data_IF_381126561599
#
_entry.id   IF_381126561599
#
_cell.length_a   1.000
_cell.length_b   1.000
_cell.length_c   1.000
_cell.angle_alpha   90.00
_cell.angle_beta   90.00
_cell.angle_gamma   90.00
#
_symmetry.space_group_name_H-M   'P 1'
#
loop_
_entity.id
_entity.type
_entity.pdbx_description
1 polymer ?
#
# COMPACT_ATOMS: atom_id res chain seq x y z
N UNK A 1 -43.88 38.23 29.03
CA UNK A 1 -42.84 38.03 27.93
C UNK A 1 -41.61 37.40 28.40
N UNK A 2 -40.65 36.66 28.75
CA UNK A 2 -39.67 36.31 29.38
C UNK A 2 -38.40 35.78 28.22
N UNK A 3 -37.68 36.97 28.35
CA UNK A 3 -36.72 37.05 27.38
C UNK A 3 -35.70 35.40 27.66
N UNK A 4 -35.51 34.93 26.92
CA UNK A 4 -34.68 34.30 27.03
C UNK A 4 -33.62 34.29 26.50
N UNK A 5 -32.58 34.59 27.87
CA UNK A 5 -31.21 34.57 27.72
C UNK A 5 -30.54 33.60 26.83
N UNK A 6 -29.97 33.95 25.86
CA UNK A 6 -29.12 33.21 24.73
C UNK A 6 -27.91 32.67 25.10
N UNK A 7 -27.81 31.29 26.02
CA UNK A 7 -26.78 30.99 26.98
C UNK A 7 -25.69 30.77 25.97
N UNK A 8 -24.25 31.55 26.21
CA UNK A 8 -22.89 31.55 25.55
C UNK A 8 -22.74 30.23 25.08
N UNK A 9 -21.66 29.83 24.05
CA UNK A 9 -21.63 28.73 23.48
C UNK A 9 -20.08 27.56 24.46
N UNK A 10 -19.58 28.33 25.43
CA UNK A 10 -19.28 28.29 26.44
C UNK A 10 -19.97 27.72 27.74
N UNK A 11 -21.39 28.41 27.82
CA UNK A 11 -21.75 28.24 28.70
C UNK A 11 -22.31 26.87 28.49
N UNK A 12 -22.83 26.47 27.70
CA UNK A 12 -23.81 25.30 26.28
C UNK A 12 -22.49 24.33 26.89
N UNK A 13 -21.11 24.13 26.70
CA UNK A 13 -20.40 23.28 26.93
C UNK A 13 -20.19 22.83 28.22
N UNK A 14 -20.15 24.06 29.12
CA UNK A 14 -19.98 23.16 30.71
C UNK A 14 -21.52 22.74 31.01
N UNK A 15 -22.09 22.67 30.72
CA UNK A 15 -23.76 21.91 30.75
C UNK A 15 -23.75 20.92 30.61
N UNK A 16 -23.19 20.85 29.46
CA UNK A 16 -23.24 19.38 28.50
C UNK A 16 -22.01 18.28 29.33
N UNK A 17 -21.10 19.40 29.66
CA UNK A 17 -20.10 18.47 30.25
C UNK A 17 -20.67 17.51 31.82
N UNK A 18 -21.04 18.88 32.12
CA UNK A 18 -22.07 17.82 33.46
C UNK A 18 -22.67 17.14 33.36
N UNK A 19 -24.24 17.02 32.28
CA UNK A 19 -24.79 16.21 32.14
C UNK A 19 -23.89 14.99 31.48
N UNK A 20 -23.15 15.11 30.65
CA UNK A 20 -22.20 13.54 30.93
C UNK A 20 -21.20 13.00 32.03
N UNK A 21 -20.77 13.65 32.79
CA UNK A 21 -20.37 13.33 34.04
C UNK A 21 -21.70 12.34 34.74
N UNK A 22 -23.04 12.88 34.35
CA UNK A 22 -24.11 12.48 35.46
C UNK A 22 -24.03 10.87 34.68
N UNK A 23 -24.01 11.19 32.98
CA UNK A 23 -24.36 9.98 32.24
C UNK A 23 -23.36 8.67 32.46
N UNK A 24 -22.19 9.44 32.73
CA UNK A 24 -21.11 8.28 33.32
C UNK A 24 -21.64 7.40 34.79
N UNK A 25 -22.20 8.61 35.56
CA UNK A 25 -22.30 7.21 36.82
C UNK A 25 -23.50 6.95 36.74
N UNK A 26 -24.67 6.83 35.52
CA UNK A 26 -25.89 6.05 35.63
C UNK A 26 -25.06 5.03 34.51
N UNK A 27 -24.57 4.87 34.03
CA UNK A 27 -23.56 4.10 32.82
C UNK A 27 -23.42 2.92 34.16
N UNK A 28 -22.30 3.66 34.40
CA UNK A 28 -21.88 2.91 35.75
C UNK A 28 -22.53 1.94 36.93
N UNK A 29 -24.11 2.41 37.25
CA UNK A 29 -24.61 1.85 38.00
C UNK A 29 -25.44 0.87 37.39
N UNK A 30 -25.37 0.72 36.00
CA UNK A 30 -25.88 -0.22 35.35
C UNK A 30 -27.55 -0.02 34.85
N UNK A 31 -27.64 1.37 34.88
CA UNK A 31 -29.03 2.32 34.54
C UNK A 31 -28.82 2.46 33.36
N UNK A 32 -28.75 2.24 32.45
CA UNK A 32 -28.36 2.49 30.79
C UNK A 32 -29.72 2.86 29.96
N UNK A 33 -31.12 2.83 30.21
CA UNK A 33 -31.83 3.78 29.96
C UNK A 33 -32.34 5.04 30.41
N UNK A 34 -31.36 5.37 31.65
CA UNK A 34 -31.36 6.90 32.52
C UNK A 34 -30.15 7.22 31.69
N UNK A 35 -29.15 6.95 31.73
CA UNK A 35 -28.11 7.13 31.25
C UNK A 35 -27.81 7.86 29.27
N UNK A 36 -28.82 6.93 28.94
CA UNK A 36 -29.45 7.44 27.26
C UNK A 36 -29.94 8.56 27.56
N UNK A 37 -31.04 8.46 28.53
CA UNK A 37 -31.55 9.98 28.39
C UNK A 37 -30.73 11.40 28.79
N UNK A 38 -30.04 11.19 29.83
CA UNK A 38 -28.68 12.46 30.58
C UNK A 38 -28.08 12.50 29.53
N UNK A 39 -27.50 11.66 28.18
CA UNK A 39 -27.05 11.84 27.35
C UNK A 39 -27.50 12.66 25.92
N UNK A 40 -28.70 12.28 25.83
CA UNK A 40 -29.81 13.29 24.99
C UNK A 40 -30.28 14.51 25.55
N UNK A 41 -30.04 14.52 26.63
CA UNK A 41 -29.94 15.63 27.22
C UNK A 41 -29.00 16.40 27.50
N UNK A 42 -27.84 16.24 27.03
CA UNK A 42 -26.56 16.85 27.13
C UNK A 42 -26.44 17.41 25.16
N UNK A 43 -27.05 16.54 23.97
CA UNK A 43 -27.18 16.66 23.04
C UNK A 43 -28.15 17.95 23.03
N UNK A 44 -28.99 17.88 23.39
CA UNK A 44 -30.16 18.95 23.21
C UNK A 44 -29.28 20.78 23.21
N UNK A 45 -28.50 20.41 24.42
CA UNK A 45 -28.20 21.61 25.14
C UNK A 45 -26.49 22.28 24.10
N UNK A 46 -25.74 20.97 23.58
CA UNK A 46 -24.60 20.93 22.39
C UNK A 46 -24.65 19.95 21.19
N UNK A 47 -25.66 20.07 20.80
CA UNK A 47 -25.61 19.41 19.33
C UNK A 47 -24.48 18.66 18.91
N UNK A 48 -23.28 20.36 18.95
CA UNK A 48 -22.15 19.57 18.19
C UNK A 48 -21.08 18.87 18.82
N UNK A 49 -21.28 18.58 20.33
CA UNK A 49 -20.48 17.82 21.38
C UNK A 49 -20.65 15.83 20.92
N UNK A 50 -19.38 16.23 20.28
CA UNK A 50 -18.87 14.81 19.52
C UNK A 50 -18.33 14.03 20.82
N UNK A 51 -18.50 14.34 22.15
CA UNK A 51 -18.47 13.37 23.08
C UNK A 51 -20.15 12.69 23.10
N UNK A 52 -20.74 13.36 23.26
CA UNK A 52 -22.34 13.10 23.75
C UNK A 52 -22.73 11.94 22.40
N UNK A 53 -22.49 12.39 21.43
CA UNK A 53 -22.28 11.34 20.35
C UNK A 53 -21.82 9.66 20.44
N UNK A 54 -20.39 9.86 20.80
CA UNK A 54 -19.66 8.69 20.96
C UNK A 54 -20.41 7.64 22.41
N UNK A 55 -20.74 8.70 23.78
CA UNK A 55 -21.11 8.03 24.79
C UNK A 55 -22.83 7.95 24.26
N UNK A 56 -23.56 7.64 23.47
CA UNK A 56 -24.77 7.87 23.23
C UNK A 56 -24.64 6.39 21.97
N UNK A 57 -23.67 6.07 21.38
CA UNK A 57 -23.27 4.73 20.38
C UNK A 57 -23.48 3.91 21.72
N UNK A 58 -22.05 4.40 22.76
CA UNK A 58 -21.61 3.11 23.27
C UNK A 58 -23.06 2.78 24.14
N UNK A 59 -23.77 2.96 25.09
CA UNK A 59 -24.65 3.02 25.38
C UNK A 59 -26.27 1.99 24.66
N UNK A 60 -25.91 2.48 23.52
CA UNK A 60 -27.18 1.71 22.27
C UNK A 60 -26.43 0.24 22.44
N UNK A 61 -25.24 -0.16 22.07
CA UNK A 61 -24.62 -1.00 22.04
C UNK A 61 -24.26 -2.25 22.91
N UNK A 62 -24.67 -1.49 24.17
CA UNK A 62 -24.96 -2.52 25.69
C UNK A 62 -26.40 -2.74 25.80
N UNK A 63 -27.28 -1.95 25.35
CA UNK A 63 -28.81 -2.02 25.49
C UNK A 63 -28.64 -3.10 24.01
N UNK A 64 -28.43 -3.34 22.90
CA UNK A 64 -28.51 -4.17 22.08
C UNK A 64 -27.96 -5.33 22.61
N UNK A 65 -26.80 -5.95 23.22
CA UNK A 65 -26.27 -6.73 23.69
C UNK A 65 -27.89 -7.41 24.92
N UNK A 66 -28.01 -6.58 26.08
CA UNK A 66 -28.67 -6.97 26.65
C UNK A 66 -30.14 -7.73 26.09
N UNK A 67 -30.69 -6.60 25.19
CA UNK A 67 -31.97 -7.18 24.41
C UNK A 67 -31.39 -8.98 23.89
N UNK A 68 -30.74 -9.65 23.20
CA UNK A 68 -30.47 -10.73 22.72
C UNK A 68 -30.50 -11.79 23.76
N UNK A 69 -30.84 -11.33 24.96
CA UNK A 69 -30.51 -12.63 26.32
C UNK A 69 -32.14 -12.95 26.49
N UNK A 70 -32.95 -12.52 26.89
CA UNK A 70 -34.52 -12.60 26.82
C UNK A 70 -35.53 -13.30 26.38
N UNK A 71 -35.56 -14.14 26.36
CA UNK A 71 -36.94 -15.32 25.62
C UNK A 71 -36.88 -16.44 26.72
N UNK A 72 -37.88 -17.09 27.65
CA UNK A 72 -37.52 -18.35 28.04
C UNK A 72 -39.22 -18.98 27.84
N UNK A 73 -39.02 -20.30 27.37
CA UNK A 73 -40.15 -21.00 27.54
C UNK A 73 -39.76 -22.64 27.48
N UNK A 74 -40.17 -23.57 28.53
CA UNK A 74 -40.56 -24.33 28.69
C UNK A 74 -41.28 -25.40 27.48
N UNK A 75 -40.44 -26.18 27.61
CA UNK A 75 -41.35 -27.59 27.61
C UNK A 75 -40.55 -29.18 27.12
N UNK A 76 -40.75 -30.08 27.78
CA UNK A 76 -40.31 -31.59 27.41
C UNK A 76 -40.20 -32.29 26.14
N UNK A 77 -38.88 -33.10 26.28
CA UNK A 77 -38.45 -34.60 25.99
C UNK A 77 -39.44 -35.08 24.84
N UNK A 78 -39.01 -35.03 23.97
CA UNK A 78 -38.02 -36.89 23.55
C UNK A 78 -37.38 -37.13 21.96
N UNK A 79 -36.40 -37.63 22.20
CA UNK A 79 -35.27 -38.06 20.55
C UNK A 79 -34.96 -36.61 19.67
N UNK A 80 -33.85 -36.07 20.04
CA UNK A 80 -33.09 -35.01 19.60
C UNK A 80 -31.55 -34.96 19.36
N UNK A 81 -30.68 -36.56 18.91
CA UNK A 81 -29.50 -35.56 18.99
C UNK A 81 -28.88 -35.64 17.73
N UNK A 82 -29.09 -36.58 16.51
CA UNK A 82 -28.96 -36.68 15.09
C UNK A 82 -29.59 -35.78 14.51
N UNK A 83 -30.96 -35.27 14.61
CA UNK A 83 -31.72 -34.47 14.21
C UNK A 83 -31.07 -32.93 14.66
N UNK A 84 -30.92 -32.51 15.50
CA UNK A 84 -30.08 -31.64 15.97
C UNK A 84 -28.60 -30.93 15.93
N UNK A 85 -28.40 -31.98 15.62
CA UNK A 85 -26.39 -31.51 14.93
C UNK A 85 -27.12 -31.45 12.97
N UNK A 86 -27.69 -31.76 12.44
CA UNK A 86 -28.05 -32.04 11.38
C UNK A 86 -29.07 -30.18 11.07
N UNK A 87 -29.79 -30.43 11.96
CA UNK A 87 -30.64 -28.83 12.32
C UNK A 87 -29.16 -27.42 12.38
N UNK A 88 -28.87 -27.87 13.12
CA UNK A 88 -27.40 -26.94 13.75
C UNK A 88 -26.65 -26.93 12.93
N UNK A 89 -25.94 -27.83 11.66
CA UNK A 89 -25.24 -27.58 10.60
C UNK A 89 -25.85 -26.74 10.10
N UNK A 90 -27.42 -26.90 9.42
CA UNK A 90 -27.39 -26.24 8.72
C UNK A 90 -28.45 -24.97 8.72
N UNK A 91 -28.50 -24.20 10.19
CA UNK A 91 -28.22 -23.17 10.16
C UNK A 91 -27.04 -22.46 10.65
N UNK A 92 -25.81 -22.85 11.00
CA UNK A 92 -24.56 -22.75 10.73
C UNK A 92 -24.07 -22.23 9.98
N UNK A 93 -24.76 -23.14 8.06
CA UNK A 93 -24.20 -23.08 6.85
C UNK A 93 -25.00 -21.74 6.35
N UNK A 94 -26.60 -21.58 6.73
CA UNK A 94 -27.71 -20.04 6.55
C UNK A 94 -27.11 -19.33 6.90
N UNK A 95 -26.30 -19.22 8.32
CA UNK A 95 -26.11 -18.16 9.08
C UNK A 95 -24.66 -17.75 8.00
N UNK A 96 -24.00 -18.94 8.05
CA UNK A 96 -22.33 -18.13 7.31
C UNK A 96 -22.65 -17.93 6.04
N UNK A 97 -23.25 -18.59 5.37
CA UNK A 97 -24.23 -17.81 4.05
C UNK A 97 -24.35 -16.39 4.03
N UNK A 98 -25.26 -16.35 5.14
CA UNK A 98 -26.02 -15.09 4.81
C UNK A 98 -24.82 -13.86 5.58
N UNK A 99 -23.79 -13.91 6.49
CA UNK A 99 -22.91 -13.14 6.75
C UNK A 99 -21.75 -13.30 5.35
N UNK A 100 -21.68 -14.14 4.30
CA UNK A 100 -20.94 -13.88 3.21
C UNK A 100 -21.97 -13.05 2.00
N UNK A 101 -23.35 -12.88 2.11
CA UNK A 101 -23.74 -11.96 1.22
C UNK A 101 -23.85 -11.16 1.57
N UNK A 102 -23.98 -10.63 2.75
CA UNK A 102 -23.74 -9.45 3.98
C UNK A 102 -21.89 -8.17 3.63
N UNK A 103 -21.20 -9.42 3.54
CA UNK A 103 -19.72 -8.95 3.59
C UNK A 103 -19.68 -8.71 2.12
N UNK A 104 -20.19 -9.28 1.28
CA UNK A 104 -20.23 -9.18 -0.29
C UNK A 104 -20.59 -7.45 -0.69
N UNK A 105 -21.96 -7.53 -0.01
CA UNK A 105 -22.75 -6.21 -0.46
C UNK A 105 -21.96 -5.04 0.55
N UNK A 106 -21.31 -5.58 1.83
CA UNK A 106 -20.96 -4.40 2.14
C UNK A 106 -19.44 -4.00 1.29
N UNK A 107 -18.68 -4.88 0.94
CA UNK A 107 -17.69 -4.54 -0.14
C UNK A 107 -18.11 -3.96 -1.34
N UNK A 108 -19.43 -4.33 -1.82
CA UNK A 108 -19.61 -3.27 -2.90
C UNK A 108 -20.13 -1.74 -2.61
N UNK A 109 -20.74 -1.81 -1.70
CA UNK A 109 -21.08 -0.55 -1.23
C UNK A 109 -19.51 0.24 -0.30
N UNK A 110 -18.72 -0.09 -0.02
CA UNK A 110 -17.33 0.26 0.01
C UNK A 110 -17.01 0.88 -1.17
N UNK A 111 -16.69 -0.18 -2.27
CA UNK A 111 -15.74 0.06 -3.28
C UNK A 111 -16.56 1.45 -4.26
N UNK A 112 -18.14 1.28 -4.69
CA UNK A 112 -18.82 2.15 -4.98
C UNK A 112 -18.51 3.81 -4.12
N UNK A 113 -18.67 3.84 -3.25
CA UNK A 113 -18.57 5.07 -1.83
C UNK A 113 -16.87 5.27 -2.49
N UNK A 114 -15.86 4.45 -2.39
CA UNK A 114 -14.48 4.50 -2.92
C UNK A 114 -14.52 5.11 -4.84
N UNK A 115 -15.68 4.74 -5.28
CA UNK A 115 -15.35 5.28 -6.93
C UNK A 115 -15.85 6.92 -6.51
N UNK A 116 -17.01 7.22 -6.17
CA UNK A 116 -17.54 8.08 -5.94
C UNK A 116 -16.41 9.34 -5.46
N UNK A 117 -16.04 8.88 -4.42
CA UNK A 117 -14.77 9.85 -3.42
C UNK A 117 -13.93 9.73 -4.27
N UNK A 118 -13.35 8.64 -5.23
CA UNK A 118 -12.10 8.79 -6.08
C UNK A 118 -12.65 9.82 -7.76
N UNK A 119 -13.62 10.16 -7.78
CA UNK A 119 -14.36 10.78 -8.48
C UNK A 119 -14.63 12.16 -8.37
N UNK A 120 -14.52 12.39 -7.03
CA UNK A 120 -15.19 13.87 -6.51
C UNK A 120 -13.58 14.34 -6.49
N UNK A 121 -12.93 13.78 -6.08
CA UNK A 121 -11.73 14.02 -5.70
C UNK A 121 -10.72 14.76 -7.13
N UNK A 122 -11.06 13.43 -8.35
CA UNK A 122 -10.61 13.69 -9.58
C UNK A 122 -11.18 15.13 -9.99
N UNK A 123 -12.36 15.12 -9.99
CA UNK A 123 -13.16 16.94 -10.18
C UNK A 123 -12.42 17.97 -9.75
N UNK A 124 -12.11 17.58 -8.31
CA UNK A 124 -11.29 18.99 -7.88
C UNK A 124 -10.25 19.27 -7.99
N UNK A 125 -9.48 18.40 -8.54
CA UNK A 125 -8.26 18.93 -9.11
C UNK A 125 -8.34 19.03 -10.35
N UNK A 126 -8.91 18.50 -11.52
CA UNK A 126 -9.30 18.99 -12.50
C UNK A 126 -10.01 20.77 -12.33
N UNK A 127 -10.97 21.10 -11.81
CA UNK A 127 -11.05 22.46 -11.77
C UNK A 127 -10.37 23.33 -11.27
N UNK A 128 -9.09 23.35 -10.11
CA UNK A 128 -8.36 23.85 -9.27
C UNK A 128 -7.46 23.55 -10.46
N UNK A 129 -6.83 22.44 -11.69
CA UNK A 129 -6.30 23.04 -12.40
C UNK A 129 -6.61 23.79 -13.75
N UNK A 130 -8.00 24.03 -14.10
CA UNK A 130 -8.37 25.13 -15.03
C UNK A 130 -8.36 26.13 -14.02
N UNK A 131 -8.37 26.46 -12.87
CA UNK A 131 -8.27 28.04 -12.73
C UNK A 131 -7.14 28.54 -12.29
N UNK A 132 -5.94 27.38 -12.21
CA UNK A 132 -4.44 27.75 -12.39
C UNK A 132 -4.16 28.06 -13.35
N UNK A 133 -4.62 27.71 -14.52
CA UNK A 133 -4.61 27.82 -16.18
C UNK A 133 -5.33 29.20 -16.46
N UNK A 134 -6.08 29.35 -15.78
CA UNK A 134 -7.13 31.17 -16.17
C UNK A 134 -6.39 32.18 -15.31
N UNK A 135 -5.58 31.83 -13.98
CA UNK A 135 -5.17 32.52 -13.49
C UNK A 135 -3.70 33.17 -14.17
N UNK A 136 -2.89 31.93 -15.34
CA UNK A 136 -1.78 32.27 -15.07
C UNK A 136 -1.97 32.96 -16.66
N UNK A 137 -3.26 32.70 -17.51
CA UNK A 137 -3.90 33.19 -18.50
C UNK A 137 -4.04 34.90 -18.47
N UNK A 138 -4.79 35.29 -17.02
CA UNK A 138 -4.84 36.38 -16.74
C UNK A 138 -4.05 37.19 -16.78
N UNK A 139 -2.94 36.78 -16.29
CA UNK A 139 -1.24 37.39 -15.51
C UNK A 139 -0.66 37.84 -16.98
N UNK A 140 -0.86 36.81 -17.85
CA UNK A 140 0.17 36.85 -19.36
C UNK A 140 -0.58 38.01 -20.13
N UNK A 141 -2.20 38.08 -20.02
CA UNK A 141 -2.95 38.92 -20.71
C UNK A 141 -2.71 40.54 -20.09
N UNK A 142 -2.74 40.55 -18.34
CA UNK A 142 -2.09 42.01 -17.99
C UNK A 142 -0.52 42.45 -18.55
N UNK A 143 0.37 41.12 -18.16
CA UNK A 143 1.50 41.89 -18.81
C UNK A 143 1.80 42.25 -19.99
N UNK A 144 0.97 42.14 -21.19
CA UNK A 144 0.76 42.00 -22.58
C UNK A 144 0.08 43.69 -22.85
N UNK A 145 -0.72 43.91 -21.82
CA UNK A 145 -1.63 45.28 -21.96
C UNK A 145 -0.51 46.28 -21.15
N UNK A 146 -0.01 46.03 -20.40
CA UNK A 146 1.25 47.05 -19.73
C UNK A 146 2.42 47.05 -20.38
N UNK A 147 2.88 46.12 -21.13
CA UNK A 147 3.29 46.36 -21.97
C UNK A 147 3.32 47.25 -23.80
N UNK A 148 2.00 47.13 -23.71
CA UNK A 148 1.31 47.92 -24.95
C UNK A 148 0.89 49.43 -24.58
N UNK A 149 0.55 49.34 -23.31
CA UNK A 149 0.74 50.62 -22.50
C UNK A 149 1.94 51.33 -22.54
N UNK A 150 3.49 50.93 -21.82
CA UNK A 150 4.53 51.21 -21.93
C UNK A 150 5.05 51.60 -23.59
N UNK A 151 4.57 50.81 -24.47
CA UNK A 151 4.81 51.21 -25.99
C UNK A 151 4.48 52.27 -26.34
N UNK A 152 3.05 52.50 -26.40
CA UNK A 152 2.10 53.62 -26.63
C UNK A 152 2.41 54.69 -25.81
N UNK A 153 2.78 54.64 -24.75
CA UNK A 153 3.22 56.02 -23.80
C UNK A 153 5.06 56.62 -24.66
N UNK A 154 5.42 55.38 -24.63
CA UNK A 154 6.80 56.01 -25.42
C UNK A 154 6.46 56.34 -26.66
N UNK A 155 5.71 56.15 -27.55
CA UNK A 155 5.29 56.28 -29.09
C UNK A 155 5.08 57.69 -28.71
N UNK A 156 4.23 58.20 -27.73
CA UNK A 156 3.28 59.48 -27.83
C UNK A 156 4.80 60.81 -26.80
N UNK A 157 5.23 60.03 -26.23
CA UNK A 157 6.30 61.60 -26.02
C UNK A 157 6.85 61.63 -27.13
N UNK A 158 7.54 60.51 -27.71
CA UNK A 158 8.40 60.68 -29.41
C UNK A 158 7.65 61.20 -30.27
N UNK A 159 5.64 61.90 -30.58
CA UNK A 159 4.97 62.27 -31.20
C UNK A 159 5.46 63.66 -30.64
N UNK A 160 5.27 64.01 -29.26
CA UNK A 160 5.08 65.32 -28.70
C UNK A 160 6.47 65.82 -28.45
N UNK A 161 7.43 65.27 -28.90
CA UNK A 161 8.94 65.72 -29.12
C UNK A 161 8.89 66.30 -30.46
N UNK A 162 8.43 65.36 -31.88
CA UNK A 162 8.68 65.77 -33.13
C UNK A 162 7.80 66.93 -33.64
N UNK A 163 6.82 66.99 -32.67
CA UNK A 163 5.62 68.02 -32.88
C UNK A 163 6.42 69.52 -32.55
N UNK A 164 6.99 69.49 -31.08
CA UNK A 164 7.68 70.32 -30.73
C UNK A 164 8.91 70.87 -31.53
N UNK A 165 9.92 70.24 -31.96
CA UNK A 165 10.67 70.20 -32.97
C UNK A 165 10.20 71.09 -34.26
N UNK A 166 9.11 70.64 -34.40
CA UNK A 166 8.51 70.67 -35.88
C UNK A 166 8.37 72.36 -35.64
N UNK A 167 7.37 72.52 -34.88
CA UNK A 167 7.32 74.16 -34.55
C UNK A 167 8.27 75.11 -33.91
N UNK A 168 9.20 74.74 -33.51
CA UNK A 168 10.71 75.08 -33.29
C UNK A 168 11.11 75.80 -34.92
N UNK A 169 11.05 74.47 -35.67
CA UNK A 169 11.79 74.51 -36.99
C UNK A 169 10.64 75.36 -37.91
N UNK A 170 9.92 75.97 -37.95
CA UNK A 170 8.58 76.74 -38.36
C UNK A 170 8.77 78.20 -37.93
N UNK A 171 9.07 78.33 -36.57
CA UNK A 171 9.29 79.36 -35.98
C UNK A 171 10.72 79.74 -36.45
N UNK A 172 11.44 78.86 -36.65
CA UNK A 172 13.16 79.21 -37.61
C UNK A 172 12.95 80.00 -39.22
N UNK A 173 12.03 78.88 -39.32
CA UNK A 173 11.60 79.33 -41.06
C UNK A 173 11.05 80.67 -41.04
N UNK A 174 10.10 80.96 -40.32
CA UNK A 174 9.27 82.08 -40.38
C UNK A 174 10.20 83.19 -40.35
N UNK A 175 11.35 83.33 -38.91
CA UNK A 175 12.53 84.61 -39.08
C UNK A 175 13.37 84.33 -40.44
N UNK A 176 13.41 83.27 -40.91
CA UNK A 176 14.16 83.40 -41.87
C UNK A 176 13.82 83.98 -43.29
N UNK A 177 12.55 83.63 -43.58
CA UNK A 177 11.16 84.09 -44.55
C UNK A 177 11.17 85.79 -44.58
N UNK A 178 10.89 86.37 -43.06
CA UNK A 178 11.13 87.72 -43.08
C UNK A 178 12.34 88.39 -43.34
N UNK A 179 13.50 87.70 -43.16
CA UNK A 179 14.64 88.37 -43.51
C UNK A 179 14.85 87.98 -45.25
N UNK A 180 14.53 86.74 -45.79
CA UNK A 180 14.43 86.74 -47.09
C UNK A 180 13.58 87.69 -48.04
N UNK A 181 12.70 87.66 -47.36
CA UNK A 181 11.71 89.16 -47.90
C UNK A 181 12.36 90.19 -48.26
N UNK A 182 13.11 90.94 -47.69
CA UNK A 182 14.34 91.53 -47.30
C UNK A 182 14.85 91.88 -48.94
N UNK A 183 15.89 90.63 -48.65
CA UNK A 183 16.66 90.00 -49.96
C UNK A 183 16.14 89.90 -51.35
N UNK A 184 14.74 89.43 -51.53
CA UNK A 184 14.17 89.44 -52.59
C UNK A 184 13.55 90.54 -53.60
N UNK A 185 13.60 91.87 -53.09
CA UNK A 185 13.29 93.37 -53.58
C UNK A 185 14.50 93.60 -54.24
N UNK A 186 15.69 92.82 -54.07
CA UNK A 186 16.92 93.52 -54.38
C UNK A 186 17.48 92.53 -55.79
N UNK A 187 16.90 90.99 -55.80
CA UNK A 187 17.71 90.91 -57.15
C UNK A 187 16.14 90.01 -58.08
N UNK A 188 15.43 90.99 -58.39
CA UNK A 188 14.87 90.92 -59.19
C UNK A 188 15.15 91.54 -60.42
N UNK A 189 16.26 92.64 -60.11
CA UNK A 189 17.38 93.11 -61.23
C UNK A 189 18.35 92.13 -62.17
N UNK A 190 17.46 91.61 -63.21
CA UNK A 190 18.34 91.14 -64.32
C UNK A 190 18.84 89.89 -64.23
N UNK A 191 17.91 88.93 -65.03
CA UNK A 191 18.90 88.52 -66.24
C UNK A 191 19.67 87.11 -66.27
N UNK A 192 19.81 86.70 -65.24
CA UNK A 192 20.60 85.24 -64.43
C UNK A 192 19.52 84.06 -64.75
N UNK A 193 18.35 84.21 -64.65
CA UNK A 193 17.39 83.22 -64.47
C UNK A 193 17.24 82.51 -65.99
N UNK A 194 17.70 82.91 -66.65
CA UNK A 194 16.96 81.99 -68.03
C UNK A 194 18.32 81.32 -68.08
N UNK A 195 19.35 81.51 -68.14
CA UNK A 195 20.32 80.32 -68.23
C UNK A 195 21.29 79.67 -67.57
N UNK A 196 21.10 79.63 -66.33
CA UNK A 196 21.40 78.96 -65.00
C UNK A 196 20.32 77.97 -65.20
N UNK A 197 19.16 77.92 -65.48
CA UNK A 197 18.12 76.92 -65.06
C UNK A 197 17.93 75.77 -66.07
N UNK A 198 18.89 75.44 -67.32
CA UNK A 198 19.17 74.53 -67.70
C UNK A 198 20.38 73.81 -67.70
N UNK A 199 21.30 74.08 -66.92
CA UNK A 199 22.74 73.73 -66.38
C UNK A 199 22.36 73.23 -65.29
N UNK A 200 21.46 73.60 -64.31
CA UNK A 200 21.15 73.36 -63.07
C UNK A 200 20.31 72.19 -63.20
N UNK A 201 19.19 72.14 -64.16
CA UNK A 201 18.75 70.79 -64.65
C UNK A 201 19.08 69.60 -64.98
N UNK A 202 20.41 69.68 -65.27
CA UNK A 202 21.00 68.21 -65.60
C UNK A 202 22.37 68.18 -64.45
N UNK A 203 22.77 69.34 -63.94
CA UNK A 203 23.45 68.80 -62.73
C UNK A 203 22.94 68.07 -61.37
N UNK A 204 21.59 69.02 -61.62
CA UNK A 204 20.40 68.16 -60.33
C UNK A 204 20.16 66.93 -60.65
N UNK A 205 19.43 66.49 -61.77
CA UNK A 205 19.16 65.00 -62.35
C UNK A 205 20.13 64.04 -62.19
N UNK A 206 21.64 64.75 -62.69
CA UNK A 206 22.76 63.54 -62.48
C UNK A 206 23.06 63.73 -61.05
N UNK A 207 23.15 64.41 -59.80
CA UNK A 207 22.99 64.94 -58.65
C UNK A 207 22.18 63.81 -57.93
N UNK A 208 20.91 63.79 -58.15
CA UNK A 208 20.10 63.10 -57.86
C UNK A 208 19.75 61.60 -58.06
N UNK A 209 20.33 61.36 -59.36
CA UNK A 209 20.77 60.20 -59.98
C UNK A 209 22.07 59.42 -58.92
N UNK A 210 22.70 60.35 -58.54
CA UNK A 210 23.94 59.92 -57.57
C UNK A 210 23.41 59.59 -56.19
N UNK A 211 22.63 60.68 -56.01
CA UNK A 211 22.19 60.68 -54.76
C UNK A 211 21.17 59.41 -53.99
N UNK A 212 20.33 59.39 -54.99
CA UNK A 212 19.71 57.83 -55.10
C UNK A 212 20.25 56.38 -55.35
N UNK A 213 21.36 56.73 -56.33
CA UNK A 213 21.90 55.74 -56.24
C UNK A 213 23.20 55.28 -54.68
N UNK A 214 23.25 56.25 -54.36
CA UNK A 214 24.06 56.48 -52.94
C UNK A 214 23.03 56.33 -51.99
N UNK A 215 22.13 56.21 -51.74
CA UNK A 215 20.72 55.98 -51.08
C UNK A 215 20.37 54.83 -51.08
N UNK A 216 19.90 54.51 -52.23
CA UNK A 216 20.20 52.70 -52.46
C UNK A 216 21.12 52.02 -52.01
N UNK A 217 22.29 52.26 -52.51
CA UNK A 217 23.51 51.75 -51.62
C UNK A 217 23.15 51.68 -50.33
N UNK A 218 23.09 52.52 -49.54
CA UNK A 218 23.23 52.82 -48.20
C UNK A 218 21.86 51.85 -47.29
N UNK A 219 20.93 51.53 -48.33
CA UNK A 219 19.83 51.17 -48.00
C UNK A 219 20.06 49.52 -47.91
N UNK A 220 20.69 49.03 -49.41
CA UNK A 220 20.68 47.90 -49.49
C UNK A 220 22.01 47.03 -48.59
N UNK A 221 23.02 48.42 -48.29
CA UNK A 221 24.00 47.68 -47.20
C UNK A 221 23.05 48.09 -45.70
N UNK A 222 22.91 48.73 -45.42
CA UNK A 222 21.51 48.31 -44.21
C UNK A 222 20.62 47.33 -44.13
N UNK A 223 20.36 47.02 -45.23
CA UNK A 223 19.46 45.30 -45.61
C UNK A 223 20.23 44.21 -45.36
N UNK A 224 21.67 44.22 -45.90
CA UNK A 224 22.42 43.10 -45.78
C UNK A 224 22.86 43.29 -44.37
N UNK A 225 23.36 44.49 -43.66
CA UNK A 225 23.89 44.13 -42.04
C UNK A 225 22.94 44.08 -41.42
N UNK A 226 21.78 44.21 -41.63
CA UNK A 226 20.41 43.13 -40.76
C UNK A 226 19.92 42.01 -40.92
N UNK A 227 19.92 41.61 -42.28
CA UNK A 227 19.79 40.55 -43.01
C UNK A 227 21.43 39.23 -42.19
N UNK A 228 22.37 39.21 -42.20
CA UNK A 228 23.45 39.19 -41.62
C UNK A 228 23.42 39.10 -40.09
N UNK A 229 23.07 39.99 -39.13
CA UNK A 229 22.63 40.42 -38.24
C UNK A 229 21.65 39.15 -37.63
N UNK A 230 20.97 39.09 -38.38
CA UNK A 230 19.17 38.12 -38.52
C UNK A 230 19.83 36.69 -38.48
N UNK A 231 20.96 36.21 -39.70
CA UNK A 231 21.20 35.24 -39.64
C UNK A 231 21.70 34.94 -38.42
N UNK A 232 23.15 35.78 -38.21
CA UNK A 232 23.55 35.47 -37.07
C UNK A 232 23.20 34.96 -35.95
N UNK A 233 21.75 35.73 -35.64
CA UNK A 233 20.88 35.19 -34.64
C UNK A 233 20.19 34.00 -34.54
N UNK A 234 20.04 33.44 -35.68
CA UNK A 234 19.38 32.17 -36.01
C UNK A 234 20.31 31.06 -36.00
N UNK A 235 21.53 31.26 -36.75
CA UNK A 235 23.00 30.67 -36.20
C UNK A 235 22.72 29.97 -34.96
N UNK A 236 23.07 31.30 -33.94
CA UNK A 236 23.43 31.05 -32.73
C UNK A 236 22.40 30.80 -31.62
N UNK A 237 20.99 30.88 -32.32
CA UNK A 237 19.84 30.07 -31.63
C UNK A 237 19.95 28.63 -31.85
N UNK A 238 20.66 27.97 -33.41
CA UNK A 238 20.92 26.76 -33.97
C UNK A 238 21.57 26.01 -33.04
N UNK A 239 22.60 27.15 -32.61
CA UNK A 239 23.71 26.26 -31.93
C UNK A 239 23.42 25.73 -30.52
N UNK A 240 23.02 26.53 -29.74
CA UNK A 240 22.68 26.76 -28.53
C UNK A 240 21.32 25.64 -28.56
N UNK A 241 20.36 25.78 -29.02
CA UNK A 241 19.59 24.52 -29.01
C UNK A 241 20.37 23.51 -29.07
N UNK A 242 21.49 22.80 -30.13
CA UNK A 242 22.37 21.80 -30.60
C UNK A 242 22.81 21.35 -29.35
N UNK A 243 23.65 22.69 -28.13
CA UNK A 243 24.17 22.15 -27.16
C UNK A 243 23.55 21.63 -26.07
N UNK A 244 22.19 22.40 -25.94
CA UNK A 244 21.52 22.39 -25.41
C UNK A 244 21.17 20.86 -25.44
N UNK A 245 20.37 20.27 -26.37
CA UNK A 245 20.16 19.21 -26.87
C UNK A 245 21.23 18.22 -26.37
N UNK A 246 22.73 18.22 -26.62
CA UNK A 246 23.96 17.73 -25.66
C UNK A 246 23.94 17.37 -24.90
N UNK A 247 24.04 18.53 -24.16
CA UNK A 247 23.98 18.82 -22.38
C UNK A 247 23.05 17.65 -21.90
N UNK A 248 21.65 17.84 -22.57
CA UNK A 248 20.64 17.03 -21.74
C UNK A 248 21.03 15.53 -22.15
N UNK A 249 21.55 15.52 -23.35
CA UNK A 249 21.81 13.73 -23.95
C UNK A 249 22.93 13.05 -23.16
N UNK A 250 23.74 14.21 -22.53
CA UNK A 250 24.94 14.08 -21.64
C UNK A 250 24.38 13.09 -19.86
N UNK A 251 23.79 14.65 -19.69
CA UNK A 251 22.94 14.36 -18.34
C UNK A 251 22.05 12.85 -18.57
N UNK A 252 21.15 12.49 -19.31
CA UNK A 252 20.39 11.28 -18.87
C UNK A 252 21.13 10.09 -19.12
N UNK A 253 22.33 10.07 -20.43
CA UNK A 253 23.26 9.17 -20.14
C UNK A 253 24.07 8.98 -18.57
N UNK A 254 24.45 9.97 -17.95
CA UNK A 254 24.97 10.07 -16.84
C UNK A 254 23.89 9.57 -15.64
N UNK A 255 22.64 9.88 -15.62
CA UNK A 255 21.72 9.47 -14.91
C UNK A 255 21.60 8.36 -15.47
N UNK A 256 21.40 7.68 -16.20
CA UNK A 256 21.57 5.92 -16.93
C UNK A 256 22.84 5.47 -16.16
N UNK A 257 24.05 5.86 -16.20
CA UNK A 257 25.36 5.28 -16.14
C UNK A 257 25.18 4.86 -14.59
N UNK A 258 24.81 5.86 -13.66
CA UNK A 258 24.54 6.04 -12.04
C UNK A 258 23.44 5.32 -11.66
N UNK A 259 22.35 5.11 -12.24
CA UNK A 259 21.19 4.30 -12.24
C UNK A 259 21.69 2.45 -12.09
N UNK A 260 22.37 2.34 -13.79
CA UNK A 260 23.15 1.21 -13.67
C UNK A 260 24.24 0.57 -13.14
N UNK A 261 24.74 1.49 -12.22
CA UNK A 261 26.05 1.35 -11.52
C UNK A 261 25.15 0.82 -9.80
N UNK A 262 24.21 1.45 -9.71
CA UNK A 262 23.42 0.94 -8.00
C UNK A 262 23.02 0.23 -8.32
N UNK A 263 22.32 -0.56 -9.39
CA UNK A 263 21.57 -1.69 -9.65
C UNK A 263 23.00 -2.70 -9.88
N UNK A 264 23.97 -2.64 -10.09
CA UNK A 264 24.93 -3.68 -9.96
C UNK A 264 25.37 -3.73 -8.79
N UNK A 265 25.50 -2.78 -7.56
CA UNK A 265 26.06 -2.53 -6.26
C UNK A 265 24.64 -3.63 -5.70
N UNK A 266 23.62 -3.17 -6.12
CA UNK A 266 22.71 -4.04 -5.00
C UNK A 266 22.26 -5.65 -5.89
N UNK A 267 23.07 -6.26 -6.65
CA UNK A 267 22.78 -7.40 -7.25
C UNK A 267 23.97 -8.02 -6.93
N UNK A 268 24.95 -7.53 -6.62
CA UNK A 268 26.42 -8.12 -5.72
C UNK A 268 26.25 -8.24 -4.31
N UNK A 269 25.41 -7.35 -3.85
CA UNK A 269 25.21 -7.35 -2.58
C UNK A 269 23.96 -8.72 -2.07
N UNK A 270 23.15 -8.73 -2.95
CA UNK A 270 22.41 -9.36 -2.82
C UNK A 270 22.61 -11.34 -3.44
N UNK A 271 23.90 -10.84 -4.34
CA UNK A 271 24.61 -11.95 -4.47
C UNK A 271 25.26 -12.76 -3.00
N UNK A 272 26.17 -11.87 -2.29
CA UNK A 272 26.89 -11.93 -1.08
C UNK A 272 25.87 -13.24 -0.17
N UNK A 273 24.57 -12.35 0.12
CA UNK A 273 23.95 -12.49 0.61
C UNK A 273 23.47 -13.85 0.50
N UNK A 274 23.03 -13.90 -0.57
CA UNK A 274 22.22 -15.33 -0.92
C UNK A 274 23.67 -16.76 -0.43
N UNK A 275 24.65 -16.44 -0.68
CA UNK A 275 26.24 -17.04 -0.22
C UNK A 275 26.38 -17.03 1.50
N UNK A 276 25.60 -16.43 2.14
CA UNK A 276 25.90 -16.23 3.59
C UNK A 276 24.50 -16.98 4.47
N UNK A 277 23.81 -17.01 3.37
CA UNK A 277 22.38 -17.70 4.03
C UNK A 277 21.68 -16.37 4.51
N UNK A 278 21.94 -15.36 4.24
CA UNK A 278 20.95 -13.92 4.51
C UNK A 278 19.70 -14.00 3.73
N UNK A 279 18.69 -15.07 3.44
CA UNK A 279 17.83 -14.65 2.78
C UNK A 279 16.90 -12.91 2.82
N UNK A 280 16.98 -13.07 3.88
CA UNK A 280 15.83 -12.15 3.98
C UNK A 280 16.76 -10.65 3.64
N UNK A 281 18.14 -10.80 4.01
CA UNK A 281 18.85 -9.40 3.58
C UNK A 281 18.85 -9.42 1.97
N UNK A 282 19.28 -10.49 1.35
CA UNK A 282 18.98 -10.80 -0.26
C UNK A 282 18.01 -10.40 -0.86
N UNK A 283 16.57 -11.05 -0.29
CA UNK A 283 15.42 -10.03 -1.00
C UNK A 283 15.20 -8.45 -0.54
N UNK A 284 15.37 -8.21 0.12
CA UNK A 284 15.66 -6.61 0.10
C UNK A 284 16.35 -5.85 -0.99
N UNK A 285 17.78 -6.55 -0.99
CA UNK A 285 18.47 -6.01 -2.42
C UNK A 285 17.84 -6.01 -3.73
N UNK A 286 17.39 -7.37 -4.04
CA UNK A 286 16.86 -7.81 -4.97
C UNK A 286 15.37 -6.93 -5.50
N UNK A 287 14.54 -6.78 -4.14
CA UNK A 287 13.66 -6.00 -4.34
C UNK A 287 13.97 -4.22 -4.75
N UNK A 288 14.81 -3.94 -3.79
CA UNK A 288 15.48 -2.36 -4.57
C UNK A 288 15.87 -2.48 -6.24
N UNK A 289 16.80 -3.70 -6.46
CA UNK A 289 16.84 -3.67 -8.32
C UNK A 289 15.54 -3.34 -8.87
N UNK A 290 14.64 -4.29 -8.55
CA UNK A 290 13.25 -4.43 -9.00
C UNK A 290 12.37 -3.13 -9.29
N UNK A 291 12.62 -2.40 -7.99
CA UNK A 291 12.14 -1.44 -8.20
C UNK A 291 12.45 -0.06 -8.86
N UNK A 292 14.14 -0.31 -9.10
CA UNK A 292 14.27 0.41 -10.16
C UNK A 292 13.95 0.26 -11.16
N UNK A 293 14.59 -0.76 -11.62
CA UNK A 293 14.22 -1.98 -13.22
C UNK A 293 13.54 -2.68 -12.54
N UNK A 294 11.98 -2.69 -13.22
CA UNK A 294 11.36 -4.09 -12.68
C UNK A 294 11.29 -4.78 -13.99
N UNK A 295 12.25 -4.79 -15.48
CA UNK A 295 12.33 -5.58 -16.09
C UNK A 295 13.75 -6.18 -15.90
N UNK A 296 14.45 -5.97 -14.95
CA UNK A 296 16.02 -6.56 -15.08
C UNK A 296 16.09 -7.50 -15.36
N UNK A 297 16.69 -8.60 -16.14
CA UNK A 297 16.53 -9.84 -16.04
C UNK A 297 17.50 -10.21 -15.30
N UNK A 298 18.63 -9.63 -14.26
CA UNK A 298 19.09 -10.41 -13.48
C UNK A 298 18.88 -10.25 -11.79
N UNK A 299 18.28 -9.62 -11.87
CA UNK A 299 17.44 -9.53 -10.44
C UNK A 299 16.49 -10.68 -10.44
N UNK A 300 15.50 -10.72 -12.07
CA UNK A 300 14.59 -12.04 -11.83
C UNK A 300 15.47 -13.44 -11.57
N UNK A 301 16.29 -13.55 -12.27
CA UNK A 301 17.03 -14.82 -11.96
C UNK A 301 17.19 -14.87 -10.49
N UNK A 302 18.30 -14.27 -10.32
CA UNK A 302 18.26 -14.15 -8.85
C UNK A 302 17.11 -14.44 -7.65
N UNK A 303 15.54 -13.89 -8.27
CA UNK A 303 14.58 -14.19 -7.17
C UNK A 303 14.00 -15.52 -7.61
N UNK A 304 14.35 -15.71 -9.05
CA UNK A 304 14.08 -17.01 -9.15
C UNK A 304 14.62 -18.80 -7.97
N UNK A 305 15.72 -18.08 -8.45
CA UNK A 305 17.03 -18.94 -7.84
C UNK A 305 16.79 -19.00 -6.40
N UNK A 306 16.39 -17.64 -5.91
CA UNK A 306 16.16 -17.80 -4.20
C UNK A 306 14.71 -18.39 -4.20
N UNK A 307 14.12 -18.63 -4.90
CA UNK A 307 12.13 -19.24 -4.51
C UNK A 307 12.82 -20.97 -4.50
N UNK A 308 13.49 -21.30 -5.40
CA UNK A 308 13.61 -22.68 -5.63
C UNK A 308 14.76 -22.90 -4.02
N UNK A 309 15.78 -22.39 -3.77
CA UNK A 309 16.33 -22.20 -2.61
C UNK A 309 15.30 -22.45 -1.14
N UNK A 310 14.34 -21.69 -1.44
CA UNK A 310 13.78 -21.97 0.39
C UNK A 310 12.38 -22.49 -0.22
N UNK A 311 12.09 -23.05 -1.24
CA UNK A 311 11.43 -24.15 -1.35
C UNK A 311 11.95 -25.18 -1.24
N UNK A 312 13.27 -25.10 -1.47
CA UNK A 312 14.04 -26.94 -0.80
C UNK A 312 14.14 -26.87 0.72
N UNK A 313 14.41 -25.40 1.10
CA UNK A 313 14.52 -25.30 2.78
C UNK A 313 13.09 -26.04 3.21
N UNK A 314 12.43 -25.39 3.09
CA UNK A 314 10.83 -25.98 3.39
C UNK A 314 10.57 -27.45 3.35
N UNK A 315 10.77 -27.99 1.93
CA UNK A 315 10.39 -29.14 1.72
C UNK A 315 11.52 -30.58 2.55
N UNK A 316 12.87 -29.94 2.67
CA UNK A 316 13.73 -30.46 3.79
C UNK A 316 13.17 -30.57 5.08
N UNK A 317 13.08 -28.87 6.09
CA UNK A 317 12.42 -29.01 6.56
C UNK A 317 11.07 -29.77 6.66
N UNK A 318 10.46 -29.82 6.35
CA UNK A 318 8.87 -30.32 5.89
C UNK A 318 8.94 -32.13 6.27
N UNK A 319 10.57 -32.72 5.90
CA UNK A 319 10.89 -34.10 5.36
C UNK A 319 11.16 -34.61 6.56
N UNK A 320 12.02 -33.37 7.25
CA UNK A 320 12.80 -33.97 8.33
C UNK A 320 11.66 -34.17 9.49
N UNK A 321 10.37 -33.35 9.72
CA UNK A 321 9.04 -33.34 10.41
C UNK A 321 8.19 -34.31 10.29
N UNK A 322 8.42 -34.86 9.13
CA UNK A 322 7.29 -35.72 8.42
C UNK A 322 8.17 -37.58 8.77
N UNK A 323 9.44 -37.28 9.99
CA UNK A 323 10.03 -38.56 10.80
C UNK A 323 9.47 -38.76 11.51
N UNK A 324 7.76 -39.62 11.77
CA UNK A 324 7.51 -39.66 13.07
C UNK A 324 8.32 -40.83 13.69
N UNK A 325 9.45 -40.37 14.94
CA UNK A 325 10.56 -40.83 15.07
C UNK A 325 9.77 -42.80 15.78
N UNK A 326 10.83 -43.41 15.03
CA UNK A 326 10.82 -44.50 15.77
C UNK A 326 10.10 -45.23 16.24
N UNK A 327 10.91 -44.38 17.66
CA UNK A 327 10.49 -44.77 19.20
C UNK A 327 8.18 -44.88 19.03
N UNK A 328 8.19 -43.55 18.85
CA UNK A 328 6.79 -43.22 18.91
C UNK A 328 6.08 -44.30 18.44
N UNK A 329 6.57 -45.09 16.84
CA UNK A 329 5.96 -45.60 15.94
C UNK A 329 6.25 -47.08 17.26
N UNK A 330 7.19 -47.90 17.71
CA UNK A 330 6.77 -48.81 18.07
C UNK A 330 6.09 -48.78 19.45
N UNK A 331 6.26 -48.11 20.35
CA UNK A 331 5.30 -47.63 21.19
C UNK A 331 3.69 -47.66 21.00
N UNK A 332 3.45 -47.28 19.75
CA UNK A 332 1.95 -47.58 19.25
C UNK A 332 1.95 -48.46 19.01
N UNK A 333 2.81 -49.38 18.43
CA UNK A 333 3.02 -50.48 18.35
C UNK A 333 2.27 -51.86 19.71
N UNK A 334 3.18 -51.68 20.26
CA UNK A 334 3.53 -51.98 22.02
C UNK A 334 1.89 -51.93 22.38
N UNK A 335 1.55 -50.69 22.51
CA UNK A 335 0.07 -50.77 22.83
C UNK A 335 -1.25 -51.74 22.43
N UNK A 336 -0.98 -51.96 20.72
CA UNK A 336 -1.80 -52.65 20.13
C UNK A 336 -1.24 -54.27 20.58
N UNK A 337 -0.38 -54.84 20.70
CA UNK A 337 0.23 -56.13 20.83
C UNK A 337 -0.32 -56.31 22.21
N UNK A 338 -0.43 -54.74 23.23
CA UNK A 338 -0.60 -55.42 24.78
C UNK A 338 -2.01 -55.17 25.21
N UNK A 339 -2.80 -54.66 24.09
CA UNK A 339 -4.54 -54.69 23.99
C UNK A 339 -4.52 -56.38 23.76
N UNK A 340 -4.19 -57.10 22.99
CA UNK A 340 -4.18 -58.09 22.07
C UNK A 340 -3.79 -59.05 23.11
N UNK A 341 -2.57 -58.89 23.85
CA UNK A 341 -1.79 -59.93 24.67
C UNK A 341 -3.22 -59.85 26.35
N UNK A 342 -3.57 -59.52 26.37
CA UNK A 342 -3.98 -59.21 28.02
C UNK A 342 -4.81 -59.90 28.54
N UNK A 343 -5.92 -61.13 27.66
CA UNK A 343 -5.92 -62.42 28.55
C UNK A 343 -5.68 -63.30 28.18
N UNK A 344 -4.17 -63.36 27.93
CA UNK A 344 -3.72 -64.96 26.97
C UNK A 344 -4.18 -65.18 26.01
N UNK A 345 -5.03 -65.45 25.32
CA UNK A 345 -5.82 -66.11 24.17
C UNK A 345 -5.91 -64.78 22.94
N UNK A 346 -4.85 -64.68 21.69
CA UNK A 346 -5.27 -64.15 20.68
C UNK A 346 -6.81 -64.73 20.20
N UNK A 347 -7.79 -63.81 19.77
CA UNK A 347 -8.69 -64.04 18.81
C UNK A 347 -8.10 -63.77 17.23
N UNK A 348 -8.65 -64.25 16.84
CA UNK A 348 -8.59 -63.98 14.92
C UNK A 348 -8.81 -63.04 14.43
N UNK A 349 -9.77 -62.01 15.07
CA UNK A 349 -9.94 -60.67 14.62
C UNK A 349 -8.82 -59.89 15.65
N UNK A 350 -8.17 -60.04 16.29
CA UNK A 350 -6.43 -59.51 16.88
C UNK A 350 -5.21 -59.82 16.18
N UNK A 351 -5.47 -60.93 15.65
CA UNK A 351 -4.70 -61.61 14.75
C UNK A 351 -4.19 -60.85 13.99
N UNK A 352 -5.45 -60.64 13.07
CA UNK A 352 -5.85 -59.87 11.71
C UNK A 352 -4.89 -58.40 11.82
N UNK A 353 -5.35 -57.73 13.38
CA UNK A 353 -5.38 -56.47 13.34
C UNK A 353 -3.43 -56.22 13.52
N UNK A 354 -2.79 -57.20 14.33
CA UNK A 354 -1.58 -56.95 14.53
C UNK A 354 -0.72 -57.30 13.20
N UNK A 355 -1.50 -57.97 12.46
CA UNK A 355 -1.11 -58.28 11.05
C UNK A 355 -1.01 -57.29 10.60
N UNK A 356 -1.97 -56.60 10.00
CA UNK A 356 -2.23 -55.38 9.91
C UNK A 356 -1.81 -53.76 9.97
N UNK A 357 -1.47 -53.95 11.29
CA UNK A 357 -0.89 -53.30 11.95
C UNK A 357 1.08 -53.12 11.94
N UNK A 358 1.63 -54.73 11.73
CA UNK A 358 2.28 -54.56 11.73
C UNK A 358 3.27 -54.33 10.08
N UNK A 359 2.46 -54.79 8.84
CA UNK A 359 2.36 -53.94 7.39
C UNK A 359 1.88 -52.36 7.77
N UNK A 360 1.24 -51.57 8.21
CA UNK A 360 1.39 -50.08 7.95
C UNK A 360 2.75 -49.89 8.84
N UNK A 361 2.99 -50.22 9.82
CA UNK A 361 3.99 -49.68 10.52
C UNK A 361 5.76 -50.10 9.67
N UNK A 362 5.66 -51.01 8.82
CA UNK A 362 6.94 -51.29 8.84
C UNK A 362 7.32 -52.11 9.79
N UNK A 363 7.01 -52.73 10.23
CA UNK A 363 7.86 -53.57 11.58
C UNK A 363 8.26 -55.14 10.91
N UNK A 364 9.96 -55.33 10.77
CA UNK A 364 10.55 -56.30 10.57
C UNK A 364 9.22 -57.67 11.96
N UNK A 365 9.55 -58.56 11.31
CA UNK A 365 9.36 -59.99 11.69
C UNK A 365 10.22 -60.27 12.88
N UNK A 366 11.34 -59.93 13.03
CA UNK A 366 12.42 -59.84 14.20
C UNK A 366 11.75 -59.02 15.09
N UNK A 367 11.78 -57.46 15.24
CA UNK A 367 11.31 -56.59 15.83
C UNK A 367 9.86 -57.42 16.41
N UNK A 368 8.91 -57.92 15.22
CA UNK A 368 7.54 -58.25 16.39
C UNK A 368 8.15 -59.26 17.31
N UNK A 369 8.91 -60.15 17.18
CA UNK A 369 8.97 -61.22 17.66
C UNK A 369 9.31 -60.76 19.16
N UNK A 370 10.65 -59.76 18.98
CA UNK A 370 11.04 -59.59 20.16
C UNK A 370 10.27 -58.54 21.27
N UNK A 371 9.21 -57.86 20.70
CA UNK A 371 8.20 -56.55 21.33
C UNK A 371 6.97 -57.48 21.70
N UNK A 372 6.62 -58.74 20.82
CA UNK A 372 5.55 -59.61 21.15
C UNK A 372 6.05 -60.33 22.81
N UNK A 373 7.09 -60.65 22.85
CA UNK A 373 7.94 -61.62 23.93
C UNK A 373 7.99 -60.33 25.05
N UNK A 374 8.32 -59.05 24.61
CA UNK A 374 8.75 -58.55 26.05
C UNK A 374 7.29 -58.02 26.27
N UNK A 375 6.00 -57.97 25.48
CA UNK A 375 4.38 -57.56 26.13
C UNK A 375 4.14 -59.15 26.42
N UNK A 376 4.21 -60.29 26.21
CA UNK A 376 3.81 -61.29 26.74
C UNK A 376 4.52 -61.39 28.68
N UNK A 377 5.60 -61.23 28.54
CA UNK A 377 6.16 -61.07 29.89
C UNK A 377 5.28 -60.10 30.64
N UNK A 378 5.19 -59.16 30.06
CA UNK A 378 4.84 -57.70 30.44
C UNK A 378 3.21 -58.03 31.62
N UNK A 379 2.47 -58.62 30.58
CA UNK A 379 0.90 -59.06 30.99
C UNK A 379 1.22 -59.99 31.59
N UNK A 380 2.02 -60.95 31.90
CA UNK A 380 1.83 -62.17 32.91
C UNK A 380 2.47 -61.54 33.96
N UNK A 381 3.22 -60.25 34.20
CA UNK A 381 3.31 -59.89 35.23
C UNK A 381 2.68 -58.99 35.97
N UNK A 382 1.97 -57.89 34.99
CA UNK A 382 0.76 -57.54 35.81
C UNK A 382 -0.25 -58.19 35.97
N UNK A 383 -0.90 -59.21 35.66
CA UNK A 383 -1.95 -60.39 35.94
C UNK A 383 -1.11 -60.66 37.05
N UNK A 384 0.05 -61.37 37.43
CA UNK A 384 0.71 -61.91 38.71
C UNK A 384 0.93 -60.57 39.93
N UNK A 385 1.02 -59.29 39.67
CA UNK A 385 1.23 -58.54 40.51
C UNK A 385 -0.89 -57.73 40.98
N UNK A 386 -1.43 -58.42 39.88
CA UNK A 386 -3.41 -58.36 40.27
C UNK A 386 -3.48 -59.40 41.75
N UNK A 387 -3.25 -60.54 40.88
CA UNK A 387 -3.93 -61.71 42.03
C UNK A 387 -2.84 -61.40 43.23
N UNK A 388 -1.54 -60.46 43.21
CA UNK A 388 -0.88 -60.76 44.77
C UNK A 388 -1.73 -59.51 45.18
N UNK A 389 -2.19 -58.50 44.70
CA UNK A 389 -2.95 -57.37 45.29
C UNK A 389 -3.45 -57.70 46.32
N UNK A 390 -4.02 -58.62 46.81
CA UNK A 390 -4.79 -59.16 48.32
C UNK A 390 -3.84 -60.07 49.01
N UNK A 391 -2.66 -60.22 48.20
CA UNK A 391 -1.50 -60.39 49.69
C UNK A 391 -1.47 -61.80 49.84
N UNK A 392 -2.50 -62.40 49.34
CA UNK A 392 -2.62 -64.27 49.17
C UNK A 392 -2.74 -64.76 47.84
N UNK A 393 -2.08 -65.61 47.29
CA UNK A 393 -2.85 -66.03 45.64
C UNK A 393 -3.83 -67.52 46.43
N UNK A 394 -4.56 -67.28 45.73
CA UNK A 394 -6.24 -68.37 46.27
C UNK A 394 -5.41 -69.64 45.10
N UNK A 395 -5.72 -71.20 45.19
CA UNK A 395 -6.01 -71.87 44.58
C UNK A 395 -6.45 -71.78 43.20
N UNK A 396 -7.64 -71.14 43.20
CA UNK A 396 -8.37 -70.89 41.73
C UNK A 396 -7.74 -69.81 41.31
N UNK A 397 -6.77 -69.04 41.64
CA UNK A 397 -5.89 -67.67 40.92
C UNK A 397 -4.42 -68.39 40.25
N UNK A 398 -3.70 -69.54 40.94
CA UNK A 398 -2.98 -70.17 40.85
C UNK A 398 -3.08 -71.08 39.76
N UNK A 399 -4.00 -71.85 39.34
CA UNK A 399 -4.66 -72.47 38.32
C UNK A 399 -4.69 -71.94 37.27
N UNK A 400 -5.77 -70.53 37.24
CA UNK A 400 -5.32 -69.36 36.50
C UNK A 400 -3.96 -69.37 35.91
N UNK A 401 -3.01 -69.14 36.63
CA UNK A 401 -1.39 -68.08 36.58
C UNK A 401 -1.30 -69.58 35.95
N UNK A 402 -1.16 -70.75 35.90
CA UNK A 402 -0.63 -71.58 35.26
C UNK A 402 -1.03 -71.70 34.14
N UNK A 403 -2.44 -72.09 33.84
CA UNK A 403 -2.75 -72.31 32.41
C UNK A 403 -2.14 -70.59 31.79
N UNK A 404 -2.27 -69.69 32.31
CA UNK A 404 -2.35 -68.14 31.48
C UNK A 404 -0.34 -68.11 31.16
N UNK A 405 0.67 -68.97 31.88
CA UNK A 405 2.00 -69.24 31.90
C UNK A 405 1.95 -69.97 30.80
N UNK A 406 1.18 -70.89 30.25
CA UNK A 406 1.13 -71.96 29.43
C UNK A 406 0.84 -71.27 28.39
N UNK A 407 -0.21 -70.76 28.09
CA UNK A 407 -0.92 -69.82 26.96
C UNK A 407 0.30 -68.73 26.24
N UNK A 408 0.83 -67.71 27.20
CA UNK A 408 2.02 -66.86 27.18
C UNK A 408 3.49 -67.74 26.93
N UNK A 409 3.49 -69.36 26.88
CA UNK A 409 4.78 -69.50 26.60
C UNK A 409 5.81 -69.02 27.70
N UNK A 410 5.09 -68.91 29.08
CA UNK A 410 6.33 -68.44 29.94
C UNK A 410 7.16 -69.54 30.44
N UNK A 411 8.29 -69.43 30.79
CA UNK A 411 9.12 -70.70 30.92
C UNK A 411 9.26 -70.60 32.59
N UNK A 412 9.28 -71.73 32.99
CA UNK A 412 9.26 -71.43 34.77
C UNK A 412 10.34 -71.07 34.96
N UNK A 413 11.63 -70.76 34.47
CA UNK A 413 12.60 -69.82 35.01
C UNK A 413 12.61 -68.36 34.90
N UNK A 414 11.39 -67.73 34.07
CA UNK A 414 10.92 -66.27 33.84
C UNK A 414 9.68 -66.48 34.60
N UNK A 415 8.92 -67.75 34.72
CA UNK A 415 8.05 -67.35 36.27
C UNK A 415 8.28 -67.03 37.50
N UNK A 416 9.75 -67.89 37.61
CA UNK A 416 10.42 -67.33 38.68
C UNK A 416 11.28 -66.03 39.31
N UNK A 417 11.14 -65.50 38.11
CA UNK A 417 12.23 -64.26 37.93
C UNK A 417 10.83 -63.04 38.05
N UNK A 418 10.13 -63.28 37.62
CA UNK A 418 8.56 -62.41 37.55
C UNK A 418 8.52 -62.34 39.00
N UNK A 419 7.96 -63.54 39.72
CA UNK A 419 7.44 -63.96 40.81
C UNK A 419 8.44 -63.24 41.71
N UNK A 420 9.99 -63.66 41.91
CA UNK A 420 10.58 -62.72 43.13
C UNK A 420 10.52 -61.31 42.48
N UNK A 421 10.69 -60.55 41.60
CA UNK A 421 9.99 -59.31 41.37
C UNK A 421 9.14 -58.40 41.43
N UNK A 422 8.19 -59.47 41.63
CA UNK A 422 6.51 -58.65 41.93
C UNK A 422 6.48 -59.02 43.39
N UNK A 423 7.05 -60.17 43.96
CA UNK A 423 7.19 -60.31 46.09
C UNK A 423 8.04 -59.07 46.31
N UNK A 424 9.32 -58.92 45.44
CA UNK A 424 10.25 -57.58 46.01
C UNK A 424 9.39 -56.20 46.09
N UNK A 425 8.28 -56.16 45.22
CA UNK A 425 7.81 -54.80 45.02
C UNK A 425 6.38 -54.46 45.95
N UNK A 426 5.76 -55.49 46.47
CA UNK A 426 4.90 -55.77 47.43
C UNK A 426 4.68 -56.42 48.87
N UNK A 427 6.01 -56.81 49.22
CA UNK A 427 6.19 -56.84 50.59
C UNK A 427 7.02 -55.05 51.26
#
# INVERSE_FOLDING_TARGET
MDEKKELSKEEKREIAREKLLTADKLFKAGEYKKALETVEDALDVDPENFYALAYKDRILNVLESEQSVEQPVKEKAESKEDVKQKTQQEALRKLKEQQLKEAEERKKREEEARRIAEEELRRRAAELEMLRKAEEEQKRLKAIEEEKKKKEEELRKKREAEEQAKLLEAERARKRQLEEQERKRKEEEARKKAEELERKKREEAERRRREEEEMRRKAEEAKRKAEEELRKKLEEEKRKKQEEEYLKSEETKAISRVREAKIQEFLEQAGIFIKENKFKEAVIEIAKVLLIDPKNSDALKLEETFQQEQMKQIEEEFEVKKKIPRDMIIESYKRTLKEAWIDGTLSVEEVTQIEMRKRELDISEIEHKDLEREIQLDCYEQNLREFWKDGAITPEEQDWLDILREELRITPEEHLEIERKVRKEVT
#
